data_IF_605892759660
#
_entry.id   IF_605892759660
#
_cell.length_a   1.000
_cell.length_b   1.000
_cell.length_c   1.000
_cell.angle_alpha   90.00
_cell.angle_beta   90.00
_cell.angle_gamma   90.00
#
_symmetry.space_group_name_H-M   'P 1'
#
loop_
_entity.id
_entity.type
_entity.pdbx_description
1 polymer ?
#
# COMPACT_ATOMS: atom_id res chain seq x y z
N UNK A 1 -37.40 6.32 -5.00
CA UNK A 1 -37.76 6.20 -3.96
C UNK A 1 -36.79 5.51 -2.40
N UNK A 2 -36.25 6.21 -1.51
CA UNK A 2 -35.23 5.85 -0.57
C UNK A 2 -36.09 4.51 0.05
N UNK A 3 -35.02 3.46 0.27
CA UNK A 3 -35.99 2.17 1.00
C UNK A 3 -35.46 2.65 2.20
N UNK A 4 -36.85 3.23 3.42
CA UNK A 4 -36.37 3.67 5.07
C UNK A 4 -36.56 2.41 5.37
N UNK A 5 -36.21 1.49 6.00
CA UNK A 5 -36.21 0.63 7.41
C UNK A 5 -36.50 0.98 8.55
N UNK A 6 -37.38 1.06 9.16
CA UNK A 6 -37.77 1.50 10.45
C UNK A 6 -36.95 0.67 11.95
N UNK A 7 -36.91 -0.61 11.45
CA UNK A 7 -35.99 -1.06 12.44
C UNK A 7 -34.49 -0.34 12.37
N UNK A 8 -33.65 -0.02 11.18
CA UNK A 8 -32.47 -0.09 11.13
C UNK A 8 -32.60 1.74 11.92
N UNK A 9 -33.58 2.12 11.50
CA UNK A 9 -33.56 3.81 12.38
C UNK A 9 -33.98 3.57 13.53
N UNK A 10 -34.55 2.95 14.03
CA UNK A 10 -35.00 2.27 15.83
C UNK A 10 -33.49 2.23 16.33
N UNK A 11 -33.03 1.07 15.57
CA UNK A 11 -31.40 0.36 16.02
C UNK A 11 -30.40 1.85 16.25
N UNK A 12 -30.33 2.40 14.52
CA UNK A 12 -29.38 3.75 15.26
C UNK A 12 -29.83 4.71 16.01
N UNK A 13 -30.90 4.99 15.90
CA UNK A 13 -31.54 5.87 17.52
C UNK A 13 -31.31 4.80 18.56
N UNK A 14 -31.39 4.02 19.31
CA UNK A 14 -30.91 3.08 19.90
C UNK A 14 -29.39 3.21 20.25
N UNK A 15 -28.26 2.54 19.42
CA UNK A 15 -27.19 3.21 19.99
C UNK A 15 -26.54 4.59 19.51
N UNK A 16 -26.90 5.10 19.19
CA UNK A 16 -26.40 6.83 19.68
C UNK A 16 -26.42 7.34 20.74
N UNK A 17 -27.59 6.96 21.89
CA UNK A 17 -27.84 6.92 23.06
C UNK A 17 -26.52 6.29 23.64
N UNK A 18 -25.92 5.13 23.65
CA UNK A 18 -25.12 4.37 24.10
C UNK A 18 -23.50 5.23 23.94
N UNK A 19 -23.25 6.47 23.30
CA UNK A 19 -22.11 7.07 23.14
C UNK A 19 -20.89 6.08 22.42
N UNK A 20 -22.36 5.04 21.43
CA UNK A 20 -20.73 4.68 21.17
C UNK A 20 -20.52 5.57 19.72
N UNK A 21 -19.18 6.12 19.37
CA UNK A 21 -19.36 6.98 18.24
C UNK A 21 -18.83 6.26 16.95
N UNK A 22 -18.40 4.70 17.21
CA UNK A 22 -17.99 4.20 15.71
C UNK A 22 -19.61 3.38 15.07
N UNK A 23 -20.74 3.57 15.86
CA UNK A 23 -21.97 3.85 14.24
C UNK A 23 -22.49 4.69 13.79
N UNK A 24 -22.08 6.44 14.62
CA UNK A 24 -22.95 7.57 13.87
C UNK A 24 -22.72 7.81 12.29
N UNK A 25 -21.11 7.79 12.10
CA UNK A 25 -20.55 8.66 11.14
C UNK A 25 -19.65 7.94 10.12
N UNK A 26 -19.77 6.44 9.73
CA UNK A 26 -18.91 5.98 8.98
C UNK A 26 -18.83 6.14 7.61
N UNK A 27 -18.40 7.09 7.33
CA UNK A 27 -18.43 7.20 5.62
C UNK A 27 -18.49 6.30 4.98
N UNK A 28 -19.40 5.88 4.00
CA UNK A 28 -19.13 4.46 3.59
C UNK A 28 -18.51 4.34 1.98
N UNK A 29 -17.57 5.41 1.79
CA UNK A 29 -16.51 5.41 1.03
C UNK A 29 -15.41 5.41 1.39
N UNK A 30 -14.20 4.27 1.23
CA UNK A 30 -12.68 3.79 1.42
C UNK A 30 -12.31 5.06 0.55
N UNK A 31 -10.81 5.76 0.87
CA UNK A 31 -10.54 6.61 0.46
C UNK A 31 -9.01 5.77 -0.25
N UNK A 32 -8.63 5.86 -0.76
CA UNK A 32 -7.08 5.66 -1.23
C UNK A 32 -6.03 6.25 -1.11
N UNK A 33 -4.74 5.73 -1.09
CA UNK A 33 -3.33 7.11 -0.48
C UNK A 33 -2.82 6.34 -1.90
N UNK A 34 -2.25 6.77 -2.83
CA UNK A 34 -1.80 6.67 -3.57
C UNK A 34 -0.71 6.62 -3.16
N UNK A 35 0.34 5.37 -3.53
CA UNK A 35 1.81 5.16 -3.19
C UNK A 35 2.77 5.72 -4.01
N UNK A 36 2.37 6.17 -5.21
CA UNK A 36 3.57 6.01 -6.14
C UNK A 36 3.50 5.63 -7.54
N UNK A 37 3.39 4.21 -7.36
CA UNK A 37 3.66 3.27 -7.71
C UNK A 37 2.27 2.55 -8.94
N UNK A 38 2.26 3.81 -9.96
CA UNK A 38 0.56 2.87 -10.30
C UNK A 38 0.28 1.52 -10.37
N UNK A 39 1.26 0.94 -11.13
CA UNK A 39 1.27 -0.64 -11.40
C UNK A 39 0.29 -0.91 -9.87
N UNK A 40 1.15 -0.96 -8.92
CA UNK A 40 0.90 -1.10 -7.23
C UNK A 40 -0.22 -0.95 -6.82
N UNK A 41 -0.24 0.65 -7.03
CA UNK A 41 -1.82 1.14 -6.53
C UNK A 41 -3.34 0.58 -7.55
N UNK A 42 -2.96 0.32 -8.90
CA UNK A 42 -4.02 -0.26 -9.02
C UNK A 42 -4.65 -1.50 -8.87
N UNK A 43 -3.61 -2.46 -8.55
CA UNK A 43 -4.17 -3.66 -8.00
C UNK A 43 -4.54 -3.66 -6.46
N UNK A 44 -4.30 -3.03 -6.21
CA UNK A 44 -5.22 -2.40 -4.44
C UNK A 44 -6.64 -1.65 -4.86
N UNK A 45 -6.26 -0.77 -5.35
CA UNK A 45 -7.53 0.29 -5.49
C UNK A 45 -8.98 -0.51 -6.25
N UNK A 46 -9.98 -0.05 -6.28
CA UNK A 46 -11.24 0.00 -6.91
C UNK A 46 -11.82 0.77 -7.45
N UNK A 47 -12.90 0.25 -8.41
CA UNK A 47 -13.56 1.70 -8.59
C UNK A 47 -14.86 1.98 -8.13
N UNK A 48 -15.05 3.47 -7.63
CA UNK A 48 -16.23 3.18 -6.88
C UNK A 48 -17.11 4.26 -7.68
N UNK A 49 -18.43 4.41 -7.76
CA UNK A 49 -19.52 4.81 -8.61
C UNK A 49 -20.06 5.55 -7.17
N UNK A 50 -20.80 6.92 -7.40
CA UNK A 50 -21.17 7.39 -6.38
C UNK A 50 -22.19 8.42 -7.17
N UNK A 51 -23.27 7.86 -7.01
CA UNK A 51 -24.64 8.62 -7.71
C UNK A 51 -25.47 9.26 -6.00
N UNK A 52 -26.09 10.91 -6.89
CA UNK A 52 -26.75 11.29 -5.90
C UNK A 52 -27.82 11.77 -6.87
N UNK A 53 -28.62 12.46 -6.17
CA UNK A 53 -29.65 12.98 -6.62
C UNK A 53 -29.58 13.87 -7.98
N UNK A 54 -28.73 14.85 -7.23
CA UNK A 54 -27.69 16.01 -8.97
C UNK A 54 -26.99 15.39 -9.52
N UNK A 55 -26.11 14.45 -9.19
CA UNK A 55 -24.60 14.00 -10.13
C UNK A 55 -24.59 12.84 -9.84
N UNK A 56 -24.27 12.06 -10.93
CA UNK A 56 -23.26 10.92 -11.19
C UNK A 56 -21.80 10.77 -11.26
N UNK A 57 -20.52 10.29 -10.63
CA UNK A 57 -19.35 10.30 -11.00
C UNK A 57 -19.00 8.75 -10.70
N UNK A 58 -17.38 8.37 -10.87
CA UNK A 58 -16.75 7.53 -11.02
C UNK A 58 -15.75 7.91 -10.59
N UNK A 59 -15.07 7.27 -9.30
CA UNK A 59 -13.36 7.20 -9.55
C UNK A 59 -13.18 5.90 -9.29
N UNK A 60 -11.46 6.34 -9.27
CA UNK A 60 -10.77 4.82 -8.86
C UNK A 60 -10.27 5.48 -7.26
N UNK A 61 -10.63 4.54 -6.48
CA UNK A 61 -9.64 4.41 -5.52
C UNK A 61 -8.24 3.86 -5.68
N UNK A 62 -7.86 4.30 -6.19
CA UNK A 62 -6.25 3.32 -5.69
C UNK A 62 -5.34 3.62 -4.75
N UNK A 63 -4.54 2.72 -4.66
CA UNK A 63 -3.28 2.75 -3.60
C UNK A 63 -3.49 1.83 -2.60
N UNK A 64 -3.36 2.57 -1.57
CA UNK A 64 -3.60 1.66 0.22
C UNK A 64 -5.09 2.42 0.66
N UNK A 65 -5.89 1.81 1.11
CA UNK A 65 -7.13 2.09 1.79
C UNK A 65 -6.83 3.20 3.33
N UNK A 66 -7.17 4.08 3.11
CA UNK A 66 -7.43 4.49 4.74
C UNK A 66 -7.77 3.34 5.95
N UNK A 67 -6.94 3.61 6.97
CA UNK A 67 -7.26 2.72 8.00
C UNK A 67 -7.13 1.17 8.11
N UNK A 68 -5.89 0.37 6.92
CA UNK A 68 -5.93 -0.63 6.76
C UNK A 68 -4.70 -0.96 7.16
N UNK A 69 -4.41 -2.43 7.59
CA UNK A 69 -3.68 -2.95 7.76
C UNK A 69 -2.86 -3.55 6.07
N UNK A 70 -1.57 -3.09 6.11
CA UNK A 70 -1.12 -4.02 5.33
C UNK A 70 0.25 -5.03 5.70
N UNK A 71 0.25 -6.48 4.82
CA UNK A 71 1.26 -7.09 5.34
C UNK A 71 2.18 -7.44 4.08
N UNK A 72 3.84 -7.41 4.11
CA UNK A 72 4.62 -7.33 3.24
C UNK A 72 5.54 -8.22 3.65
N UNK A 73 5.17 -9.88 2.32
CA UNK A 73 6.53 -10.76 3.25
C UNK A 73 7.21 -11.22 1.63
N UNK A 74 8.09 -11.18 1.96
CA UNK A 74 9.29 -11.90 1.36
C UNK A 74 10.91 -12.37 2.03
N UNK A 75 11.40 -12.84 0.93
CA UNK A 75 12.88 -13.01 1.20
C UNK A 75 13.85 -11.61 1.76
N UNK A 76 14.68 -11.51 2.49
CA UNK A 76 15.98 -10.58 2.81
C UNK A 76 16.33 -10.32 1.69
N UNK A 77 16.44 -8.92 0.97
CA UNK A 77 17.28 -8.35 0.17
C UNK A 77 15.85 -8.19 -1.17
N UNK A 78 14.58 -8.43 -0.80
CA UNK A 78 13.94 -7.91 -1.89
C UNK A 78 13.55 -6.50 -2.10
N UNK A 79 13.94 -5.82 -1.23
CA UNK A 79 13.16 -4.34 -1.48
C UNK A 79 12.02 -4.32 0.14
N UNK A 80 11.91 -4.77 0.78
CA UNK A 80 10.50 -4.75 1.25
C UNK A 80 10.26 -3.46 1.65
N UNK A 81 11.59 -3.27 2.72
CA UNK A 81 11.58 -2.02 3.83
C UNK A 81 11.76 -0.71 2.54
N UNK A 82 12.75 -0.60 1.61
CA UNK A 82 12.99 0.58 0.76
C UNK A 82 11.49 0.73 -0.25
N UNK A 83 10.48 -0.53 -0.62
CA UNK A 83 9.38 -0.24 -1.30
C UNK A 83 8.33 0.66 -0.11
N UNK A 84 8.55 -0.05 1.09
CA UNK A 84 7.42 0.63 2.06
C UNK A 84 7.90 2.13 2.82
N UNK A 85 9.23 2.39 2.40
CA UNK A 85 9.85 3.68 3.08
C UNK A 85 8.88 4.83 1.51
N UNK A 86 9.14 4.28 0.47
CA UNK A 86 8.78 5.08 -0.83
C UNK A 86 7.44 5.40 -0.85
N UNK A 87 6.70 4.19 -0.45
CA UNK A 87 5.52 3.93 -0.49
C UNK A 87 4.60 5.30 0.72
N UNK A 88 5.78 5.28 1.94
CA UNK A 88 5.08 5.72 3.24
C UNK A 88 5.53 7.50 3.13
N UNK A 89 6.62 7.53 2.55
CA UNK A 89 6.74 9.29 1.72
C UNK A 89 5.52 9.33 1.14
N UNK A 90 5.23 9.46 0.12
CA UNK A 90 4.16 9.05 -1.10
C UNK A 90 3.01 9.72 -0.32
N UNK A 91 2.85 8.59 0.46
CA UNK A 91 1.23 8.50 0.97
C UNK A 91 1.10 10.26 2.29
N UNK A 92 2.22 9.93 2.79
CA UNK A 92 2.28 11.53 3.64
C UNK A 92 2.26 13.16 3.43
N UNK A 93 3.75 13.32 2.60
CA UNK A 93 4.30 14.15 2.02
C UNK A 93 3.00 15.53 1.68
N UNK A 94 1.85 15.08 0.95
CA UNK A 94 0.99 15.78 0.32
C UNK A 94 -0.01 16.25 1.47
N UNK A 95 0.57 16.35 2.48
CA UNK A 95 -0.30 16.54 4.17
C UNK A 95 0.38 17.06 5.27
N UNK A 96 0.02 18.80 5.55
CA UNK A 96 0.70 18.93 6.58
C UNK A 96 0.68 18.67 7.45
N UNK A 97 -0.39 17.42 8.30
CA UNK A 97 -0.21 16.91 9.37
C UNK A 97 0.25 15.10 9.54
N UNK A 98 0.36 14.92 8.34
CA UNK A 98 0.98 13.51 7.27
C UNK A 98 2.12 12.97 8.28
N UNK A 99 2.20 11.98 9.02
CA UNK A 99 3.40 11.56 9.63
C UNK A 99 3.42 10.00 9.28
N UNK A 100 4.80 9.48 9.68
CA UNK A 100 5.43 7.97 9.67
C UNK A 100 6.19 8.15 10.88
N UNK A 101 5.78 6.91 11.47
CA UNK A 101 5.97 6.23 12.77
C UNK A 101 6.60 4.98 12.52
N UNK A 102 8.24 4.78 12.35
CA UNK A 102 9.03 3.82 11.65
C UNK A 102 9.43 3.13 13.30
N UNK A 103 9.05 1.85 13.55
CA UNK A 103 9.50 1.22 14.16
C UNK A 103 10.53 -0.01 13.82
N UNK A 104 11.82 0.22 14.08
CA UNK A 104 12.56 -0.30 13.45
C UNK A 104 13.54 -1.89 14.36
N UNK A 105 13.05 -3.06 13.94
CA UNK A 105 13.59 -3.75 14.75
C UNK A 105 15.28 -4.10 14.23
N UNK A 106 15.22 -4.48 13.18
CA UNK A 106 15.97 -4.70 12.21
C UNK A 106 17.22 -3.53 11.76
N UNK A 107 18.23 -3.06 13.11
CA UNK A 107 18.58 -2.17 12.64
C UNK A 107 19.30 -2.68 11.65
N UNK A 108 19.66 -1.34 10.69
CA UNK A 108 20.74 -1.08 9.25
C UNK A 108 20.51 -0.14 8.65
N UNK A 109 19.33 1.05 8.33
CA UNK A 109 19.65 2.01 7.56
C UNK A 109 20.05 2.98 8.01
N UNK A 110 20.73 3.92 7.55
CA UNK A 110 21.81 5.51 7.82
C UNK A 110 20.23 6.54 7.88
N UNK A 111 19.84 7.53 8.43
CA UNK A 111 18.51 8.59 8.39
C UNK A 111 19.22 8.71 7.28
N UNK A 112 20.07 9.37 6.25
CA UNK A 112 20.48 10.06 5.29
C UNK A 112 19.77 9.03 3.90
N UNK A 113 19.77 7.73 3.88
CA UNK A 113 19.20 7.09 3.17
C UNK A 113 17.71 6.66 3.55
N UNK A 114 17.33 7.06 4.51
CA UNK A 114 15.90 6.82 5.26
C UNK A 114 14.96 8.21 4.36
N UNK A 115 15.89 9.24 4.33
CA UNK A 115 15.40 10.44 4.02
C UNK A 115 15.34 10.64 2.52
N UNK A 116 16.01 10.26 1.56
CA UNK A 116 16.46 9.79 0.43
C UNK A 116 15.65 8.76 0.02
N UNK A 117 15.37 7.77 0.72
CA UNK A 117 13.67 6.61 -0.28
C UNK A 117 12.57 7.69 0.21
N UNK A 118 12.33 8.29 1.30
CA UNK A 118 11.49 9.21 1.51
C UNK A 118 10.89 10.31 0.77
N UNK A 119 12.21 11.00 -0.20
CA UNK A 119 11.76 11.93 -1.10
C UNK A 119 11.77 13.10 -0.58
N UNK A 120 12.45 13.28 1.05
CA UNK A 120 11.94 14.41 2.14
C UNK A 120 13.12 15.32 2.42
N UNK A 121 12.96 16.55 2.02
CA UNK A 121 13.94 17.65 2.29
C UNK A 121 14.24 16.96 3.77
N UNK A 122 15.25 18.08 4.79
CA UNK A 122 15.94 17.87 5.93
C UNK A 122 14.84 18.25 7.24
N UNK A 123 13.89 19.28 6.51
CA UNK A 123 13.01 19.82 7.19
C UNK A 123 11.56 18.79 7.44
N UNK A 124 11.42 18.42 6.47
CA UNK A 124 10.24 17.46 5.94
C UNK A 124 10.49 16.24 6.91
N UNK A 125 11.44 15.59 6.96
CA UNK A 125 12.03 14.84 7.81
C UNK A 125 11.67 14.50 9.17
N UNK A 126 12.36 15.77 9.37
CA UNK A 126 11.96 16.55 10.72
C UNK A 126 10.65 15.97 11.34
N UNK A 127 10.34 16.64 10.69
CA UNK A 127 8.59 17.21 10.99
C UNK A 127 7.69 16.27 10.77
N UNK A 128 7.99 15.17 10.00
CA UNK A 128 6.66 13.95 9.40
C UNK A 128 7.39 12.79 9.62
N UNK A 129 8.54 12.28 10.14
CA UNK A 129 9.43 11.22 9.92
C UNK A 129 9.54 10.82 11.86
N UNK A 130 9.26 9.67 12.59
CA UNK A 130 9.56 9.59 14.04
C UNK A 130 10.09 8.02 13.55
N UNK A 131 11.44 7.23 14.06
CA UNK A 131 11.67 6.50 14.07
C UNK A 131 12.21 5.37 15.88
N UNK A 132 12.30 4.47 15.52
CA UNK A 132 12.92 3.95 16.83
C UNK A 132 13.54 2.54 16.67
N UNK A 133 14.45 2.63 17.18
CA UNK A 133 15.27 0.95 16.99
C UNK A 133 15.61 0.51 18.76
N UNK A 134 15.45 0.89 19.76
CA UNK A 134 15.48 0.19 20.94
C UNK A 134 14.40 0.53 21.55
N UNK A 135 14.19 -0.38 23.02
CA UNK A 135 13.23 -0.42 23.66
C UNK A 135 11.76 -0.71 23.01
N UNK A 136 11.11 -1.52 22.24
CA UNK A 136 10.05 -2.04 21.14
C UNK A 136 10.24 -3.38 21.58
N UNK A 137 9.07 -3.63 22.01
CA UNK A 137 8.41 -4.64 22.58
C UNK A 137 7.06 -4.46 22.11
N UNK A 138 6.32 -5.68 22.01
CA UNK A 138 4.56 -6.00 21.87
C UNK A 138 3.93 -4.75 22.72
N UNK A 139 3.66 -4.90 23.65
CA UNK A 139 3.24 -3.57 24.43
C UNK A 139 3.43 -1.91 24.21
N UNK A 140 4.56 -2.11 24.64
CA UNK A 140 5.02 -0.14 24.23
C UNK A 140 4.73 0.32 22.83
N UNK A 141 4.59 -1.19 21.84
CA UNK A 141 4.17 -0.34 20.76
C UNK A 141 2.72 -0.50 20.11
N UNK A 142 1.93 -1.33 21.22
CA UNK A 142 0.36 -0.73 21.19
C UNK A 142 0.06 0.37 21.79
N UNK A 143 1.09 0.58 23.21
CA UNK A 143 0.51 1.89 23.77
C UNK A 143 0.81 3.30 22.58
N UNK A 144 2.09 3.13 22.07
CA UNK A 144 1.95 4.10 21.01
C UNK A 144 0.86 4.32 19.76
N UNK A 145 0.91 3.06 19.10
CA UNK A 145 -0.57 2.78 18.16
C UNK A 145 -2.24 3.66 18.86
N UNK A 146 -2.10 3.41 20.09
CA UNK A 146 -3.14 3.54 21.18
C UNK A 146 -3.28 5.57 21.15
N UNK A 147 -1.87 5.61 21.86
CA UNK A 147 -1.86 7.16 21.85
C UNK A 147 -1.60 8.05 20.57
N UNK A 148 -1.54 7.51 19.45
CA UNK A 148 -1.36 8.33 18.56
C UNK A 148 -3.09 8.10 17.92
N UNK A 149 -3.89 7.29 18.44
CA UNK A 149 -5.31 7.26 17.82
C UNK A 149 -6.24 8.11 18.50
N UNK A 150 -5.53 8.24 19.65
CA UNK A 150 -6.54 8.65 20.74
C UNK A 150 -5.82 10.29 20.86
N UNK A 151 -4.99 10.86 20.59
CA UNK A 151 -4.58 11.65 19.76
C UNK A 151 -5.05 12.51 18.41
N UNK A 152 -5.17 11.72 17.52
CA UNK A 152 -5.91 12.03 16.20
C UNK A 152 -7.82 12.30 16.62
N UNK A 153 -7.96 11.00 17.17
CA UNK A 153 -9.97 11.23 17.02
C UNK A 153 -10.17 12.25 18.22
N UNK A 154 -9.59 12.93 19.33
CA UNK A 154 -9.58 13.55 19.97
C UNK A 154 -9.00 15.23 19.73
N UNK A 155 -8.55 15.25 18.55
CA UNK A 155 -8.38 16.99 17.75
C UNK A 155 -8.55 16.44 16.83
N UNK A 156 -9.74 16.04 16.47
CA UNK A 156 -10.33 15.71 14.66
C UNK A 156 -10.36 17.12 14.40
N UNK A 157 -10.65 18.22 14.79
CA UNK A 157 -10.72 19.90 13.80
C UNK A 157 -9.34 19.86 13.66
N UNK A 158 -7.70 19.13 13.84
CA UNK A 158 -7.06 20.11 13.56
C UNK A 158 -6.12 18.83 12.72
N UNK A 159 -6.75 17.34 12.59
CA UNK A 159 -6.08 16.83 11.61
C UNK A 159 -7.07 16.28 10.15
N UNK A 160 -7.99 16.84 10.52
CA UNK A 160 -9.05 16.28 9.35
C UNK A 160 -8.93 17.66 8.52
N UNK A 161 -9.20 16.62 6.92
CA UNK A 161 -9.25 17.37 6.11
C UNK A 161 -10.44 17.10 4.95
N UNK A 162 -10.72 17.66 3.71
CA UNK A 162 -11.79 17.31 2.65
C UNK A 162 -11.35 16.55 1.40
N UNK A 163 -11.66 15.29 1.39
CA UNK A 163 -11.29 14.39 0.55
C UNK A 163 -11.61 14.68 -0.68
N UNK A 164 -12.78 16.02 -0.99
CA UNK A 164 -12.77 16.04 -2.10
C UNK A 164 -14.09 15.85 -2.63
N UNK A 165 -14.83 14.39 -1.85
CA UNK A 165 -15.55 13.33 -2.56
C UNK A 165 -16.80 13.71 -1.61
N UNK A 166 -18.08 13.28 -2.06
CA UNK A 166 -19.37 13.23 -1.88
C UNK A 166 -20.22 12.27 -1.31
N UNK A 167 -20.59 11.70 -0.93
CA UNK A 167 -21.19 10.79 -0.27
C UNK A 167 -22.95 10.94 -0.94
N UNK A 168 -23.66 9.92 -1.53
CA UNK A 168 -24.71 9.50 -2.21
C UNK A 168 -26.27 10.70 -1.66
N UNK A 169 -25.57 11.22 -0.72
CA UNK A 169 -26.68 12.62 -0.35
C UNK A 169 -26.10 14.05 -0.92
N UNK A 170 -24.78 13.79 -1.27
CA UNK A 170 -24.16 15.19 -1.70
C UNK A 170 -23.09 15.95 -0.98
N UNK A 171 -23.22 14.87 0.15
CA UNK A 171 -22.61 15.87 1.42
C UNK A 171 -20.51 15.34 1.18
N UNK A 172 -20.15 16.48 1.76
CA UNK A 172 -18.70 16.14 1.57
C UNK A 172 -18.18 15.41 2.52
N UNK A 173 -17.32 14.53 1.96
CA UNK A 173 -16.30 13.37 3.30
C UNK A 173 -15.11 14.37 3.53
N UNK A 174 -15.01 13.94 5.11
CA UNK A 174 -13.78 14.49 5.66
C UNK A 174 -13.55 13.12 6.08
N UNK A 175 -11.97 13.66 6.46
CA UNK A 175 -10.92 12.53 6.84
C UNK A 175 -10.12 12.83 7.45
N UNK A 176 -9.17 12.16 8.38
CA UNK A 176 -8.35 12.44 9.09
C UNK A 176 -6.93 12.23 8.04
N UNK A 177 -6.26 12.97 8.11
CA UNK A 177 -5.10 13.13 7.77
C UNK A 177 -4.19 11.58 7.83
N UNK A 178 -3.43 10.75 7.09
CA UNK A 178 -2.77 9.75 6.90
C UNK A 178 -2.06 9.89 7.83
N UNK A 179 -1.80 8.83 9.02
CA UNK A 179 -0.14 8.65 9.51
C UNK A 179 0.09 6.88 8.94
N UNK A 180 1.31 7.19 8.33
CA UNK A 180 1.89 5.32 8.32
C UNK A 180 2.77 5.25 9.16
N UNK A 181 2.23 3.61 9.94
CA UNK A 181 3.06 3.29 11.01
C UNK A 181 3.46 1.94 9.82
N UNK A 182 5.01 1.65 10.21
CA UNK A 182 6.11 0.99 9.35
C UNK A 182 6.76 -0.05 11.31
N UNK A 183 6.00 -1.27 10.88
CA UNK A 183 6.75 -2.68 11.86
C UNK A 183 7.58 -3.28 10.92
N UNK A 184 8.73 -2.78 11.31
CA UNK A 184 9.92 -3.83 10.57
C UNK A 184 11.11 -4.16 11.42
N UNK A 185 11.23 -5.61 11.66
CA UNK A 185 9.93 -6.61 11.32
C UNK A 185 9.47 -7.48 12.29
N UNK A 186 8.14 -7.94 12.18
CA UNK A 186 6.96 -8.99 13.08
C UNK A 186 7.82 -9.77 13.40
N UNK A 187 8.78 -10.56 13.10
CA UNK A 187 9.53 -11.53 13.15
C UNK A 187 9.97 -11.43 14.40
N UNK A 188 10.93 -9.90 14.77
CA UNK A 188 11.86 -9.79 15.85
C UNK A 188 10.97 -9.19 16.89
N UNK A 189 9.25 -8.87 16.72
CA UNK A 189 8.43 -8.01 18.03
C UNK A 189 8.57 -9.48 18.75
N UNK A 190 8.87 -8.79 20.28
CA UNK A 190 8.43 -10.12 21.43
C UNK A 190 8.05 -9.13 22.32
N UNK A 191 7.26 -9.96 23.66
CA UNK A 191 7.06 -9.06 24.31
C UNK A 191 7.67 -8.86 25.94
N UNK A 192 7.54 -8.01 26.16
CA UNK A 192 7.94 -7.24 27.11
C UNK A 192 9.05 -8.23 28.23
N UNK A 193 8.20 -9.24 28.51
CA UNK A 193 8.68 -10.16 29.66
C UNK A 193 9.86 -10.78 29.46
N UNK A 194 9.98 -10.93 27.78
CA UNK A 194 10.89 -11.79 27.11
C UNK A 194 12.16 -11.06 26.80
N UNK A 195 12.07 -9.22 26.18
CA UNK A 195 12.69 -8.64 26.14
C UNK A 195 13.72 -7.89 27.42
N UNK A 196 12.65 -8.02 28.51
CA UNK A 196 13.77 -7.36 29.97
C UNK A 196 14.07 -8.94 30.78
N UNK A 197 13.50 -9.51 30.72
CA UNK A 197 14.02 -11.15 31.24
C UNK A 197 14.99 -11.42 31.20
N UNK A 198 15.41 -11.91 32.19
CA UNK A 198 17.37 -12.03 32.15
C UNK A 198 17.68 -13.76 31.17
N UNK A 199 16.70 -14.59 30.99
CA UNK A 199 16.58 -16.00 30.25
C UNK A 199 16.77 -15.85 29.57
N UNK A 200 17.32 -16.65 28.50
CA UNK A 200 17.04 -17.07 27.27
C UNK A 200 15.53 -18.22 27.17
N UNK A 201 15.11 -18.02 26.98
CA UNK A 201 13.45 -19.03 26.93
C UNK A 201 13.64 -20.06 25.66
N UNK A 202 13.65 -21.21 26.13
CA UNK A 202 13.44 -22.33 25.10
C UNK A 202 12.07 -22.72 24.05
N UNK A 203 11.96 -23.78 23.91
CA UNK A 203 11.01 -23.81 22.71
C UNK A 203 9.49 -23.46 22.60
N UNK A 204 8.76 -23.30 24.28
CA UNK A 204 8.14 -23.22 24.40
C UNK A 204 7.35 -21.19 24.11
N UNK A 205 8.87 -20.45 24.12
CA UNK A 205 8.42 -19.41 23.98
C UNK A 205 8.02 -18.75 22.78
N UNK A 206 8.66 -19.92 21.55
CA UNK A 206 8.03 -19.26 20.01
C UNK A 206 6.41 -19.36 20.26
N UNK A 207 5.70 -20.16 20.69
CA UNK A 207 4.13 -20.43 20.52
C UNK A 207 3.44 -18.97 21.33
N UNK A 208 4.23 -18.91 22.15
CA UNK A 208 3.66 -17.89 23.13
C UNK A 208 3.82 -16.07 22.11
N UNK A 209 4.94 -16.11 21.59
CA UNK A 209 5.30 -15.22 20.68
C UNK A 209 4.05 -15.09 19.94
N UNK A 210 3.65 -15.97 18.80
CA UNK A 210 3.28 -15.68 18.20
C UNK A 210 1.52 -15.56 18.57
N UNK A 211 1.11 -16.03 19.42
CA UNK A 211 -0.20 -15.71 20.45
C UNK A 211 -0.21 -14.59 20.72
N UNK A 212 0.68 -13.19 21.21
CA UNK A 212 0.83 -12.64 21.72
C UNK A 212 0.58 -11.46 20.84
N UNK A 213 1.44 -11.34 19.19
CA UNK A 213 1.47 -10.90 18.10
C UNK A 213 -0.18 -11.52 17.29
N UNK A 214 -0.79 -12.23 17.93
CA UNK A 214 -1.92 -12.66 17.26
C UNK A 214 -2.76 -11.31 18.04
N UNK A 215 -2.73 -11.19 19.34
CA UNK A 215 -3.80 -10.77 19.91
C UNK A 215 -3.22 -8.97 19.59
N UNK A 216 -2.27 -8.95 19.79
CA UNK A 216 -1.63 -7.13 19.46
C UNK A 216 -2.54 -6.97 18.21
N UNK A 217 -2.48 -7.43 16.89
CA UNK A 217 -3.10 -7.37 15.85
C UNK A 217 -4.56 -7.27 15.55
N UNK A 218 -4.97 -7.98 16.75
CA UNK A 218 -6.60 -8.05 17.03
C UNK A 218 -6.99 -6.68 17.80
N UNK A 219 -6.45 -6.52 18.60
CA UNK A 219 -6.63 -5.16 19.62
C UNK A 219 -6.11 -4.05 18.80
N UNK A 220 -5.20 -3.98 17.54
CA UNK A 220 -4.88 -2.50 16.65
C UNK A 220 -5.63 -2.36 15.99
N UNK A 221 -6.09 -3.25 14.80
CA UNK A 221 -6.86 -3.57 13.61
C UNK A 221 -7.86 -2.25 13.72
N UNK A 222 -8.81 -2.40 15.03
CA UNK A 222 -9.92 -1.37 15.02
C UNK A 222 -9.98 0.18 15.64
N UNK A 223 -8.52 0.39 15.98
CA UNK A 223 -8.18 1.76 16.34
C UNK A 223 -7.78 2.01 15.06
N UNK A 224 -7.28 1.31 13.46
CA UNK A 224 -7.35 1.86 12.22
C UNK A 224 -7.92 2.92 11.76
N UNK A 225 -8.90 2.84 11.63
CA UNK A 225 -10.16 3.08 10.84
C UNK A 225 -10.21 4.24 11.27
N UNK A 226 -10.84 4.25 12.14
CA UNK A 226 -11.02 6.04 12.97
C UNK A 226 -9.80 7.07 12.77
N UNK A 227 -9.11 6.45 12.80
CA UNK A 227 -7.69 6.88 12.94
C UNK A 227 -7.02 8.05 11.56
N UNK A 228 -6.93 7.06 10.73
CA UNK A 228 -6.37 7.21 9.46
C UNK A 228 -5.41 6.93 9.74
N UNK A 229 -4.61 5.36 10.15
CA UNK A 229 -3.91 4.99 10.35
C UNK A 229 -3.36 3.58 9.41
N UNK A 230 -2.69 3.93 8.53
CA UNK A 230 -2.23 3.11 7.65
C UNK A 230 -0.85 2.01 8.19
N UNK A 231 -1.01 1.13 8.26
CA UNK A 231 -0.15 -0.13 9.12
C UNK A 231 0.39 -0.69 8.29
N UNK A 232 1.68 -0.30 7.79
CA UNK A 232 2.83 -1.73 6.88
C UNK A 232 2.88 -2.49 7.90
N UNK A 233 3.46 -3.82 7.90
CA UNK A 233 3.33 -4.83 8.62
C UNK A 233 4.73 -5.84 7.63
N UNK A 234 6.11 -5.75 8.22
CA UNK A 234 7.01 -6.46 7.06
C UNK A 234 7.56 -7.52 8.03
N UNK A 235 7.67 -8.43 7.06
CA UNK A 235 8.28 -9.70 7.58
C UNK A 235 8.87 -10.51 6.49
N UNK A 236 9.79 -11.61 7.20
CA UNK A 236 10.58 -12.54 6.53
C UNK A 236 9.80 -13.88 5.62
N UNK A 237 10.06 -14.42 4.59
CA UNK A 237 10.22 -15.25 4.56
C UNK A 237 11.13 -16.26 4.52
N UNK A 238 11.31 -17.57 5.07
CA UNK A 238 12.57 -18.21 5.34
C UNK A 238 12.53 -19.52 5.04
N UNK A 239 13.21 -20.32 4.82
CA UNK A 239 13.58 -21.78 4.66
C UNK A 239 13.21 -22.88 5.42
N UNK A 240 12.19 -23.14 5.53
CA UNK A 240 11.75 -24.57 6.49
C UNK A 240 12.82 -25.44 6.92
N UNK A 241 13.62 -25.48 8.14
CA UNK A 241 14.77 -26.54 8.62
C UNK A 241 14.38 -27.88 8.19
N UNK A 242 12.79 -27.88 8.27
CA UNK A 242 12.22 -29.65 8.40
C UNK A 242 12.88 -30.49 7.38
N UNK A 243 13.33 -31.54 7.66
CA UNK A 243 13.97 -32.55 6.92
C UNK A 243 12.88 -33.11 5.40
N UNK A 244 11.68 -33.06 5.90
CA UNK A 244 10.54 -33.35 4.75
C UNK A 244 9.99 -32.33 4.81
N UNK A 245 10.47 -31.79 3.01
CA UNK A 245 9.39 -30.94 2.99
C UNK A 245 8.05 -30.76 3.21
N UNK A 246 6.94 -29.98 4.29
CA UNK A 246 5.48 -30.47 4.51
C UNK A 246 4.95 -29.65 3.63
N UNK A 247 3.81 -29.62 2.63
CA UNK A 247 2.97 -29.04 2.63
C UNK A 247 2.49 -27.74 3.09
N UNK A 248 2.77 -26.55 2.22
CA UNK A 248 2.45 -25.37 2.47
C UNK A 248 1.05 -25.31 3.47
N UNK A 249 1.16 -24.72 4.79
CA UNK A 249 0.06 -25.17 5.66
C UNK A 249 -1.10 -23.95 5.50
N UNK A 250 -0.51 -22.66 4.48
CA UNK A 250 -0.87 -21.63 3.87
C UNK A 250 -1.04 -21.79 2.20
N UNK A 251 -1.88 -21.01 1.49
CA UNK A 251 -1.88 -20.49 0.21
C UNK A 251 -0.30 -19.86 -0.35
N UNK A 252 -0.20 -18.34 0.69
CA UNK A 252 0.96 -17.54 0.37
C UNK A 252 2.42 -18.08 0.53
N UNK A 253 2.60 -19.65 1.11
CA UNK A 253 3.84 -19.50 1.28
C UNK A 253 4.12 -21.13 -0.23
N UNK A 254 5.37 -21.07 -0.42
CA UNK A 254 5.73 -22.22 -1.26
C UNK A 254 6.36 -23.31 -0.35
N UNK A 255 6.08 -24.67 -0.90
CA UNK A 255 6.53 -25.73 -0.19
C UNK A 255 8.36 -25.14 0.43
N UNK A 256 8.91 -26.04 1.58
CA UNK A 256 10.08 -25.50 2.09
C UNK A 256 10.15 -23.85 3.02
N UNK A 257 9.28 -23.27 2.85
CA UNK A 257 9.35 -21.85 3.23
C UNK A 257 8.08 -22.01 4.56
N UNK A 258 8.81 -21.13 5.87
CA UNK A 258 7.99 -20.50 6.59
C UNK A 258 8.23 -18.91 7.10
N UNK A 259 6.98 -18.38 7.65
CA UNK A 259 7.26 -16.96 7.82
C UNK A 259 7.01 -17.08 9.40
N UNK A 260 8.18 -16.41 10.27
CA UNK A 260 8.28 -16.37 11.43
C UNK A 260 7.51 -15.38 12.13
N UNK A 261 6.83 -15.16 13.60
CA UNK A 261 6.29 -14.12 14.28
C UNK A 261 4.41 -14.34 14.17
N UNK A 262 3.95 -15.12 13.22
CA UNK A 262 3.10 -15.85 13.93
C UNK A 262 2.14 -15.21 12.38
N UNK A 263 1.99 -16.60 11.39
CA UNK A 263 1.11 -16.74 10.33
C UNK A 263 -0.30 -16.39 10.62
N UNK A 264 -0.96 -16.33 11.98
CA UNK A 264 -2.15 -15.40 11.94
C UNK A 264 -2.31 -13.88 11.77
N UNK A 265 -1.65 -13.28 12.52
CA UNK A 265 -1.11 -12.30 12.73
C UNK A 265 -1.09 -11.43 10.93
N UNK A 266 -0.06 -11.97 10.11
CA UNK A 266 0.26 -11.78 8.65
C UNK A 266 -0.94 -12.20 8.28
N UNK A 267 -1.89 -13.03 8.80
CA UNK A 267 -3.28 -13.09 7.70
C UNK A 267 -4.35 -11.93 7.87
N UNK A 268 -4.26 -12.20 9.17
CA UNK A 268 -5.41 -10.43 9.50
C UNK A 268 -5.22 -9.37 8.72
N UNK A 269 -4.51 -9.16 8.29
CA UNK A 269 -4.37 -7.93 7.19
C UNK A 269 -5.16 -7.65 6.25
N UNK A 270 -5.27 -6.55 6.06
CA UNK A 270 -6.41 -6.31 4.75
C UNK A 270 -5.99 -6.56 3.81
N UNK A 271 -4.86 -6.32 3.29
CA UNK A 271 -3.87 -6.55 1.99
C UNK A 271 -3.00 -7.61 2.40
N UNK A 272 -2.70 -8.70 1.52
CA UNK A 272 -1.25 -9.61 2.11
C UNK A 272 -0.39 -9.60 1.13
N UNK A 273 0.78 -8.82 0.65
CA UNK A 273 2.03 -8.83 -0.34
C UNK A 273 2.48 -9.92 -0.31
N UNK A 274 3.08 -10.74 -1.30
CA UNK A 274 4.21 -11.62 -1.43
C UNK A 274 5.33 -10.17 -2.44
N UNK A 275 6.37 -10.28 -1.79
CA UNK A 275 7.33 -9.63 -2.96
C UNK A 275 8.26 -11.00 -3.30
N UNK A 276 8.51 -11.25 -4.26
CA UNK A 276 9.53 -12.31 -4.90
C UNK A 276 10.55 -11.45 -6.03
N UNK A 277 12.01 -11.69 -5.30
CA UNK A 277 13.50 -10.86 -6.67
C UNK A 277 13.10 -12.23 -7.89
N UNK A 278 12.85 -11.81 -8.83
CA UNK A 278 13.33 -12.49 -10.11
C UNK A 278 14.53 -12.85 -10.79
N UNK A 279 14.94 -11.60 -11.17
CA UNK A 279 15.85 -11.57 -11.92
C UNK A 279 17.42 -10.41 -11.32
N UNK A 280 18.20 -10.34 -11.58
CA UNK A 280 19.45 -9.65 -11.49
C UNK A 280 19.47 -8.50 -12.79
N UNK A 281 19.56 -6.88 -12.24
CA UNK A 281 19.65 -5.97 -13.70
C UNK A 281 21.27 -5.79 -13.92
N UNK A 282 21.89 -5.22 -14.80
CA UNK A 282 22.96 -4.99 -14.90
C UNK A 282 22.75 -3.67 -15.61
N UNK A 283 23.92 -2.52 -15.46
CA UNK A 283 23.80 -1.19 -15.84
C UNK A 283 24.20 -1.37 -17.25
N UNK A 284 25.06 -2.27 -17.66
CA UNK A 284 25.71 -2.27 -18.71
C UNK A 284 25.03 -3.29 -20.07
N UNK A 285 23.74 -4.23 -19.44
CA UNK A 285 22.90 -5.05 -20.29
C UNK A 285 21.26 -4.56 -20.27
N UNK A 286 21.23 -4.11 -19.47
CA UNK A 286 19.79 -4.03 -19.18
C UNK A 286 18.76 -2.30 -19.39
N UNK A 287 18.60 -2.16 -17.81
CA UNK A 287 17.37 -0.71 -18.03
C UNK A 287 18.58 0.53 -17.55
N UNK A 288 20.43 -0.15 -18.09
CA UNK A 288 21.44 1.01 -17.24
C UNK A 288 21.50 1.45 -16.02
N UNK A 289 20.75 1.13 -15.41
CA UNK A 289 20.90 0.45 -13.71
C UNK A 289 20.90 -0.73 -12.99
N UNK A 290 21.35 -0.72 -11.87
CA UNK A 290 22.05 -1.55 -11.40
C UNK A 290 20.96 -2.38 -10.08
N UNK A 291 20.40 -3.37 -10.53
CA UNK A 291 18.96 -3.49 -9.32
C UNK A 291 18.69 -5.03 -9.51
N UNK A 292 17.30 -5.29 -9.52
CA UNK A 292 16.36 -6.62 -9.33
C UNK A 292 15.59 -5.77 -10.28
N UNK A 293 14.72 -7.07 -10.92
CA UNK A 293 13.30 -7.26 -10.80
C UNK A 293 12.78 -7.65 -9.92
N UNK A 294 11.38 -7.44 -9.40
CA UNK A 294 10.41 -7.38 -8.23
C UNK A 294 9.34 -7.96 -8.67
N UNK A 295 8.71 -8.85 -8.54
CA UNK A 295 7.72 -9.03 -8.55
C UNK A 295 6.43 -8.69 -7.10
N UNK A 296 5.38 -8.51 -7.29
CA UNK A 296 4.43 -7.94 -6.27
C UNK A 296 3.19 -9.06 -6.45
N UNK A 297 2.98 -9.83 -5.72
CA UNK A 297 1.57 -10.54 -5.91
C UNK A 297 0.89 -9.99 -4.50
N UNK A 298 -0.50 -9.55 -5.12
CA UNK A 298 -1.57 -9.51 -4.08
C UNK A 298 -2.15 -10.80 -4.16
N UNK A 299 -1.45 -11.17 -2.75
CA UNK A 299 -2.11 -13.01 -2.12
C UNK A 299 -3.56 -13.05 -1.66
N UNK A 300 -3.51 -11.59 -0.72
CA UNK A 300 -5.35 -11.72 0.21
C UNK A 300 -5.41 -10.43 -0.30
N UNK A 301 -6.89 -9.73 -0.54
CA UNK A 301 -7.32 -8.80 -0.26
C UNK A 301 -8.75 -9.01 -0.11
N UNK A 302 -9.45 -7.85 0.91
CA UNK A 302 -10.53 -7.61 1.19
C UNK A 302 -11.13 -7.23 0.36
N UNK A 303 -10.99 -5.77 -0.14
CA UNK A 303 -11.72 -5.28 -1.17
C UNK A 303 -11.05 -5.76 -3.05
N UNK A 304 -10.61 -7.17 -3.30
CA UNK A 304 -9.87 -7.17 -4.52
C UNK A 304 -9.66 -8.60 -4.80
N UNK A 305 -9.41 -8.91 -5.97
CA UNK A 305 -9.35 -10.50 -5.89
C UNK A 305 -8.17 -10.66 -5.99
N UNK A 306 -8.09 -11.53 -5.47
CA UNK A 306 -6.41 -11.91 -5.05
C UNK A 306 -5.79 -12.89 -6.62
N UNK A 307 -4.05 -12.78 -6.22
CA UNK A 307 -3.60 -13.64 -7.38
C UNK A 307 -3.18 -12.65 -8.35
N UNK A 308 -3.48 -11.57 -8.86
CA UNK A 308 -2.81 -10.53 -9.32
C UNK A 308 -1.61 -9.98 -9.31
N UNK A 309 -0.52 -9.96 -10.39
CA UNK A 309 0.82 -9.47 -9.53
C UNK A 309 1.55 -8.65 -10.67
N UNK A 310 2.28 -7.47 -9.92
CA UNK A 310 2.85 -6.53 -10.58
C UNK A 310 4.29 -6.45 -10.84
N UNK A 311 4.86 -6.21 -11.82
CA UNK A 311 6.31 -6.52 -11.74
C UNK A 311 6.78 -4.93 -11.25
N UNK A 312 7.82 -4.68 -10.42
CA UNK A 312 8.42 -3.74 -10.01
C UNK A 312 10.03 -3.87 -10.09
N UNK A 313 10.41 -2.46 -10.25
CA UNK A 313 12.17 -2.24 -10.94
C UNK A 313 12.87 -1.83 -9.34
N UNK A 314 13.82 -2.62 -9.05
CA UNK A 314 14.39 -1.86 -7.52
C UNK A 314 15.69 -1.32 -8.15
N UNK A 315 16.22 -0.16 -8.26
CA UNK A 315 17.82 0.54 -8.66
C UNK A 315 18.23 0.56 -6.75
N UNK A 316 19.67 -0.19 -6.74
CA UNK A 316 20.34 0.00 -5.64
C UNK A 316 20.45 1.25 -4.32
N UNK A 317 20.76 2.20 -5.96
CA UNK A 317 21.33 3.48 -5.90
C UNK A 317 19.89 4.37 -5.04
N UNK A 318 18.80 4.16 -6.17
CA UNK A 318 17.53 5.16 -5.72
C UNK A 318 16.61 4.44 -5.06
N UNK A 319 16.61 3.19 -5.26
CA UNK A 319 15.02 2.49 -4.69
C UNK A 319 14.11 2.11 -6.34
N UNK A 320 13.21 1.79 -5.77
CA UNK A 320 11.84 1.42 -6.68
C UNK A 320 11.85 2.94 -7.61
N UNK A 321 11.65 2.93 -8.66
CA UNK A 321 11.84 3.80 -10.02
C UNK A 321 10.25 3.01 -10.20
N UNK A 322 9.04 4.28 -10.46
CA UNK A 322 7.75 3.97 -10.90
C UNK A 322 7.61 3.96 -12.60
N UNK A 323 8.88 4.46 -13.35
CA UNK A 323 9.04 4.41 -14.65
C UNK A 323 9.24 3.40 -15.11
N UNK A 324 10.08 2.41 -14.87
CA UNK A 324 10.90 1.74 -14.61
C UNK A 324 9.76 0.71 -14.95
N UNK A 325 9.31 0.60 -13.64
CA UNK A 325 8.03 -0.06 -13.17
C UNK A 325 7.02 -0.47 -14.20
N UNK A 326 6.32 0.49 -14.84
CA UNK A 326 5.66 0.63 -15.93
C UNK A 326 6.45 -0.11 -16.84
N UNK A 327 7.29 0.24 -17.38
CA UNK A 327 8.09 -0.41 -18.60
C UNK A 327 8.03 -1.30 -18.36
N UNK A 328 8.41 -1.83 -17.01
CA UNK A 328 8.56 -3.76 -16.81
C UNK A 328 6.60 -4.20 -17.08
N UNK A 329 6.05 -3.72 -16.94
CA UNK A 329 4.51 -3.99 -16.80
C UNK A 329 3.81 -4.07 -18.23
N UNK A 330 4.09 -2.73 -18.79
CA UNK A 330 3.59 -2.76 -20.50
C UNK A 330 4.45 -4.58 -21.56
N UNK A 331 6.28 -4.34 -20.91
CA UNK A 331 6.97 -5.64 -21.36
C UNK A 331 6.06 -6.82 -21.10
N UNK A 332 5.46 -7.27 -19.69
CA UNK A 332 5.16 -8.21 -19.24
C UNK A 332 3.76 -8.59 -19.87
N UNK A 333 3.06 -7.47 -20.26
CA UNK A 333 1.68 -7.37 -20.80
C UNK A 333 2.04 -7.10 -22.40
N UNK A 334 2.99 -7.43 -23.39
CA UNK A 334 2.88 -7.54 -25.11
C UNK A 334 2.81 -6.01 -25.40
N UNK A 335 2.88 -4.79 -25.02
CA UNK A 335 2.69 -3.80 -25.48
C UNK A 335 4.22 -3.37 -25.56
N UNK A 336 5.34 -3.79 -25.53
CA UNK A 336 6.13 -3.24 -26.12
C UNK A 336 7.15 -4.53 -27.39
N UNK A 337 6.97 -3.35 -28.38
CA UNK A 337 7.16 -4.02 -30.10
C UNK A 337 8.57 -4.27 -30.26
N UNK A 338 9.42 -4.90 -31.46
CA UNK A 338 10.66 -4.51 -31.55
C UNK A 338 11.46 -5.51 -31.07
N UNK A 339 13.05 -5.19 -31.63
CA UNK A 339 14.39 -6.02 -31.05
C UNK A 339 14.95 -4.79 -30.89
N UNK A 340 15.64 -5.23 -29.66
CA UNK A 340 17.67 -4.75 -29.55
C UNK A 340 17.15 -3.31 -29.14
N UNK A 341 17.60 -2.66 -29.89
CA UNK A 341 17.71 -0.71 -29.74
C UNK A 341 16.43 -0.43 -30.51
N UNK A 342 15.67 -1.11 -31.27
CA UNK A 342 14.83 -0.42 -31.89
C UNK A 342 13.13 -0.67 -31.47
N UNK A 343 13.23 -0.80 -30.09
CA UNK A 343 12.22 -1.31 -29.59
C UNK A 343 10.49 0.17 -29.64
N UNK A 344 9.45 0.00 -29.73
CA UNK A 344 8.10 0.68 -29.70
C UNK A 344 6.88 0.38 -28.95
N UNK A 345 6.34 1.48 -28.49
CA UNK A 345 4.88 0.95 -27.94
C UNK A 345 3.71 0.86 -29.02
N UNK A 346 3.01 -0.34 -28.35
CA UNK A 346 2.03 -0.35 -29.10
C UNK A 346 2.32 -0.36 -30.99
N UNK A 347 1.40 0.57 -31.61
CA UNK A 347 1.59 0.32 -33.08
C UNK A 347 2.41 2.10 -33.21
N UNK A 348 3.00 2.22 -32.50
CA UNK A 348 3.74 3.76 -32.85
C UNK A 348 5.63 3.11 -32.65
N UNK A 349 5.23 2.76 -34.28
CA UNK A 349 6.56 2.49 -34.91
C UNK A 349 7.76 3.16 -35.42
N UNK A 350 7.29 4.61 -34.89
CA UNK A 350 7.79 5.86 -35.68
C UNK A 350 8.76 6.33 -34.17
N UNK A 351 8.09 6.55 -33.12
CA UNK A 351 8.60 6.26 -31.87
C UNK A 351 9.65 5.29 -31.22
N UNK A 352 10.91 5.03 -32.17
CA UNK A 352 11.63 4.14 -31.62
C UNK A 352 12.66 4.32 -30.27
N UNK A 353 12.48 3.55 -29.49
CA UNK A 353 13.52 3.94 -28.48
C UNK A 353 14.50 2.33 -27.64
N UNK A 354 15.50 2.57 -27.14
CA UNK A 354 16.50 1.24 -26.69
C UNK A 354 15.88 1.16 -25.32
N UNK A 355 15.91 -0.09 -24.41
CA UNK A 355 15.23 -0.15 -23.23
C UNK A 355 16.33 0.49 -22.22
N UNK A 356 18.01 1.03 -22.26
CA UNK A 356 18.90 1.68 -21.42
C UNK A 356 18.51 2.92 -21.58
N UNK A 357 17.71 3.30 -22.73
CA UNK A 357 17.63 4.97 -22.88
C UNK A 357 16.14 5.50 -22.35
N UNK A 358 15.02 4.59 -21.78
CA UNK A 358 13.99 4.53 -21.39
C UNK A 358 13.47 5.82 -20.81
N UNK A 359 14.16 6.01 -19.63
CA UNK A 359 14.31 7.07 -18.79
C UNK A 359 14.40 8.42 -19.67
N UNK A 360 15.18 8.33 -20.39
CA UNK A 360 15.59 9.78 -21.68
C UNK A 360 14.86 10.11 -22.09
N UNK A 361 13.86 9.08 -23.33
CA UNK A 361 12.60 9.53 -23.88
C UNK A 361 11.87 9.82 -23.01
N UNK A 362 11.44 9.46 -22.19
CA UNK A 362 10.44 9.70 -21.28
C UNK A 362 10.52 11.31 -20.68
N UNK A 363 11.12 11.92 -20.99
CA UNK A 363 11.48 13.14 -21.04
C UNK A 363 11.12 14.17 -22.41
N UNK A 364 10.58 13.35 -23.26
CA UNK A 364 9.51 14.11 -24.45
C UNK A 364 8.45 13.68 -24.39
N UNK A 365 7.74 14.89 -24.01
CA UNK A 365 6.28 14.59 -23.91
C UNK A 365 5.19 13.91 -24.92
N UNK A 366 5.50 13.75 -26.26
CA UNK A 366 4.87 13.06 -26.84
C UNK A 366 5.13 11.44 -26.86
N UNK A 367 6.51 11.14 -26.66
CA UNK A 367 6.97 9.65 -26.37
C UNK A 367 6.13 9.32 -24.58
N UNK A 368 6.39 10.27 -23.65
CA UNK A 368 5.72 10.22 -21.91
C UNK A 368 4.00 9.97 -22.37
N UNK A 369 3.69 10.60 -23.71
CA UNK A 369 2.27 10.60 -23.27
C UNK A 369 1.74 8.77 -23.97
N UNK A 370 2.47 8.62 -25.25
CA UNK A 370 2.03 7.19 -25.33
C UNK A 370 2.65 5.81 -24.70
N UNK A 371 3.60 6.58 -23.93
CA UNK A 371 3.66 5.31 -22.62
C UNK A 371 2.93 5.39 -21.70
N UNK A 372 2.35 6.55 -21.41
CA UNK A 372 1.38 7.05 -20.47
C UNK A 372 0.14 6.23 -21.13
N UNK A 373 -0.68 6.42 -21.79
CA UNK A 373 -1.68 5.82 -22.55
C UNK A 373 -1.99 4.45 -22.46
N UNK A 374 -0.78 3.86 -22.86
CA UNK A 374 -0.57 2.40 -23.11
C UNK A 374 -0.42 2.10 -21.98
N UNK A 375 0.28 2.52 -20.45
CA UNK A 375 0.47 1.82 -19.57
C UNK A 375 -1.27 1.59 -18.81
N UNK A 376 -2.05 2.72 -18.88
CA UNK A 376 -3.37 3.09 -18.92
C UNK A 376 -4.46 1.92 -19.43
N UNK A 377 -4.04 1.80 -20.31
CA UNK A 377 -4.85 0.48 -21.54
C UNK A 377 -4.82 -0.53 -20.06
N UNK A 378 -3.70 -0.91 -20.12
CA UNK A 378 -3.16 -2.03 -19.22
C UNK A 378 -3.62 -1.87 -17.90
N UNK A 379 -3.47 -1.52 -17.17
CA UNK A 379 -4.09 -0.88 -15.46
C UNK A 379 -5.14 -0.81 -15.40
N UNK A 380 -5.83 -0.44 -16.45
CA UNK A 380 -7.94 -0.70 -16.09
C UNK A 380 -7.79 -1.80 -16.25
N UNK A 381 -7.33 -2.96 -16.60
CA UNK A 381 -7.70 -4.26 -16.96
C UNK A 381 -7.18 -4.70 -15.51
N UNK A 382 -6.58 -4.23 -14.92
CA UNK A 382 -5.76 -4.80 -13.53
C UNK A 382 -7.06 -4.40 -12.47
N UNK A 383 -7.76 -3.46 -12.45
CA UNK A 383 -9.07 -2.90 -11.45
C UNK A 383 -9.97 -3.91 -12.10
N UNK A 384 -10.62 -3.80 -13.65
CA UNK A 384 -11.51 -4.45 -14.08
C UNK A 384 -11.88 -5.87 -13.84
N UNK A 385 -10.97 -6.76 -13.70
CA UNK A 385 -10.95 -7.90 -13.57
C UNK A 385 -11.36 -8.62 -11.90
N UNK A 386 -11.86 -7.49 -11.60
CA UNK A 386 -11.88 -7.57 -9.65
C UNK A 386 -13.64 -6.90 -9.57
N UNK A 387 -14.35 -6.48 -10.40
CA UNK A 387 -15.42 -6.12 -10.68
C UNK A 387 -16.20 -7.35 -11.10
N UNK A 388 -17.28 -7.72 -10.03
CA UNK A 388 -18.51 -8.02 -10.72
C UNK A 388 -19.40 -6.97 -11.42
N UNK A 389 -19.49 -7.81 -12.61
CA UNK A 389 -20.22 -6.75 -13.44
C UNK A 389 -21.91 -6.84 -12.83
N UNK A 390 -22.49 -5.31 -12.31
CA UNK A 390 -23.13 -5.12 -12.37
C UNK A 390 -23.91 -4.27 -13.36
N UNK A 391 -24.76 -5.20 -14.43
CA UNK A 391 -25.12 -4.14 -15.68
C UNK A 391 -25.89 -3.25 -14.97
N UNK A 392 -25.11 -1.94 -14.71
CA UNK A 392 -26.34 -0.81 -14.88
C UNK A 392 -26.68 -0.22 -16.20
N UNK A 393 -27.47 0.27 -16.66
CA UNK A 393 -28.27 0.49 -17.66
C UNK A 393 -27.34 2.27 -17.96
N UNK A 394 -26.42 2.45 -18.54
CA UNK A 394 -26.12 3.58 -18.88
C UNK A 394 -27.42 4.98 -19.24
N UNK A 395 -26.99 5.46 -18.04
CA UNK A 395 -28.32 6.58 -18.19
C UNK A 395 -27.54 8.21 -18.65
N UNK A 396 -27.48 8.84 -19.57
CA UNK A 396 -26.66 10.20 -19.99
C UNK A 396 -26.56 11.15 -18.71
N UNK A 397 -25.71 10.85 -17.79
CA UNK A 397 -25.44 12.14 -16.93
C UNK A 397 -23.70 12.69 -16.94
N UNK A 398 -23.24 13.91 -16.94
CA UNK A 398 -22.20 14.35 -16.55
C UNK A 398 -21.11 13.53 -16.33
N UNK A 399 -20.87 12.47 -16.36
CA UNK A 399 -19.48 12.17 -15.47
C UNK A 399 -18.01 12.63 -15.14
N UNK A 400 -18.19 13.18 -13.86
CA UNK A 400 -16.84 13.85 -14.17
C UNK A 400 -15.75 12.88 -13.41
N UNK A 401 -14.82 11.88 -14.31
CA UNK A 401 -13.44 11.87 -14.42
C UNK A 401 -13.07 12.15 -13.48
N UNK A 402 -12.89 12.00 -12.39
CA UNK A 402 -11.74 12.22 -11.14
C UNK A 402 -10.63 11.68 -11.31
N UNK A 403 -10.34 10.63 -12.00
CA UNK A 403 -9.61 10.09 -12.49
C UNK A 403 -8.08 10.73 -13.38
N UNK A 404 -8.93 11.53 -14.23
CA UNK A 404 -7.84 12.30 -15.21
C UNK A 404 -7.56 13.60 -13.68
N UNK A 405 -8.25 14.11 -13.24
CA UNK A 405 -7.87 14.68 -12.34
C UNK A 405 -6.50 14.66 -11.08
N UNK A 406 -6.84 13.77 -10.71
CA UNK A 406 -5.72 12.34 -9.92
C UNK A 406 -4.43 12.44 -10.72
N UNK A 407 -4.51 11.81 -11.85
CA UNK A 407 -3.63 12.00 -12.88
C UNK A 407 -2.72 13.17 -13.60
N UNK A 408 -3.34 14.09 -13.70
CA UNK A 408 -2.58 15.40 -13.72
C UNK A 408 -1.80 15.57 -12.80
N UNK A 409 -2.33 15.51 -11.26
CA UNK A 409 -1.16 16.01 -10.54
C UNK A 409 0.10 14.73 -10.21
N UNK A 410 -0.74 12.98 -10.68
CA UNK A 410 0.83 12.63 -10.36
C UNK A 410 1.47 12.54 -11.60
N UNK A 411 1.45 13.36 -12.70
CA UNK A 411 2.13 13.57 -14.36
C UNK A 411 3.10 14.83 -13.86
N UNK A 412 2.51 16.10 -13.32
CA UNK A 412 2.81 16.80 -12.56
C UNK A 412 4.52 17.05 -11.49
N UNK A 413 4.00 15.48 -10.64
CA UNK A 413 4.98 15.20 -10.17
C UNK A 413 6.20 14.19 -10.39
N UNK A 414 5.91 14.00 -11.70
CA UNK A 414 7.08 13.06 -12.43
C UNK A 414 7.94 13.65 -13.29
N UNK A 415 7.13 15.30 -13.30
CA UNK A 415 8.29 15.89 -14.26
C UNK A 415 8.84 16.86 -13.84
N UNK A 416 8.93 17.34 -12.03
CA UNK A 416 9.37 17.94 -11.14
C UNK A 416 10.48 16.77 -10.61
#
# INVERSE_FOLDING_TARGET
MAFKSALVDSFRGEMAKTKDPTMINESQFDVGYPTGYLAFDFINGTKVEVRTEKTSYTYNSIGIVDGTMVSMIGRAGCGKTTLTLQMAGNIVRPFENGMIMHEELETGSASTRKRQLLRMTEEEFKAKYVSRNTGINTENFFERIKTLHDLKVNNREIYEYDTGLCDTQGNRIFKLQPTVVILDSLAMLMPRDLTEGGEIAGSMTITSVAKVNTQLVKRIIPLLKSANIIWFMINHILPDPSPIPKKAQVAWLKIGERCPGGETAIYLANNLLRIDDSSKLSADKDLGINGINVDIQLVKSRTKRPGVSVPMILDYDTGFSPELSLYALLKKHKKINGAGAYLYIGDHSDHKFSQKNILKELKDPEFAKIFMDASFEVLETLISSGTTNTNIEEQDDTVVDITSMMLSSMMDQMAS
#
